data_IF_720819276156
#
_entry.id   IF_720819276156
#
_cell.length_a   1.000
_cell.length_b   1.000
_cell.length_c   1.000
_cell.angle_alpha   90.00
_cell.angle_beta   90.00
_cell.angle_gamma   90.00
#
_symmetry.space_group_name_H-M   'P 1'
#
loop_
_entity.id
_entity.type
_entity.pdbx_description
1 polymer ?
#
# COMPACT_ATOMS: atom_id res chain seq x y z
N UNK A 1 -4.42 4.48 10.45
CA UNK A 1 -4.05 3.56 9.34
C UNK A 1 -2.88 3.61 8.71
N UNK A 2 -2.39 5.10 7.84
CA UNK A 2 -1.22 5.50 7.60
C UNK A 2 0.10 5.24 8.55
N UNK A 3 0.08 5.67 9.61
CA UNK A 3 0.98 5.26 10.48
C UNK A 3 1.14 4.06 10.69
N UNK A 4 0.35 3.00 10.92
CA UNK A 4 0.41 1.78 11.46
C UNK A 4 0.89 0.97 9.95
N UNK A 5 0.08 1.39 8.83
CA UNK A 5 1.14 0.52 7.58
C UNK A 5 2.79 0.74 7.08
N UNK A 6 2.88 2.56 7.81
CA UNK A 6 4.28 2.86 7.35
C UNK A 6 5.33 2.13 8.62
N UNK A 7 4.82 1.94 9.54
CA UNK A 7 5.73 1.16 10.42
C UNK A 7 6.18 -0.39 10.18
N UNK A 8 5.45 -0.65 9.31
CA UNK A 8 6.00 -2.05 8.93
C UNK A 8 7.08 -1.92 8.03
N UNK A 9 7.41 -1.08 7.19
CA UNK A 9 8.82 -1.19 6.56
C UNK A 9 9.76 -0.89 7.43
N UNK A 10 9.75 0.31 8.41
CA UNK A 10 11.26 0.09 9.65
C UNK A 10 10.88 -1.45 10.58
N UNK A 11 9.64 -2.14 10.81
CA UNK A 11 9.80 -3.51 11.54
C UNK A 11 10.95 -4.15 10.58
N UNK A 12 10.36 -4.05 9.11
CA UNK A 12 11.08 -4.92 8.45
C UNK A 12 12.43 -5.03 8.67
N UNK A 13 12.93 -3.70 8.51
CA UNK A 13 14.61 -3.36 8.41
C UNK A 13 14.85 -3.70 9.73
N UNK A 14 14.82 -3.29 10.71
CA UNK A 14 15.03 -3.52 12.34
C UNK A 14 15.04 -4.98 12.32
N UNK A 15 13.93 -5.65 12.07
CA UNK A 15 13.98 -6.95 11.65
C UNK A 15 14.96 -8.25 11.05
N UNK A 16 15.18 -7.50 10.13
CA UNK A 16 16.08 -7.96 9.08
C UNK A 16 17.78 -7.95 9.49
N UNK A 17 18.19 -6.60 10.57
CA UNK A 17 19.59 -6.63 10.56
C UNK A 17 19.35 -7.78 11.47
N UNK A 18 18.32 -7.39 12.87
CA UNK A 18 18.55 -7.91 14.06
C UNK A 18 18.86 -9.79 13.69
N UNK A 19 18.19 -10.23 12.80
CA UNK A 19 17.97 -11.47 12.44
C UNK A 19 18.78 -12.35 11.45
N UNK A 20 19.76 -11.22 10.56
CA UNK A 20 20.59 -11.73 9.81
C UNK A 20 21.99 -12.79 9.96
N UNK A 21 22.42 -12.41 11.64
CA UNK A 21 22.79 -13.54 12.37
C UNK A 21 22.52 -15.42 12.32
N UNK A 22 21.48 -15.27 12.32
CA UNK A 22 20.70 -16.42 12.29
C UNK A 22 19.77 -16.87 10.29
N UNK A 23 20.90 -16.32 9.83
CA UNK A 23 20.44 -16.14 8.33
C UNK A 23 18.68 -16.37 8.09
N UNK A 24 17.97 -15.58 8.59
CA UNK A 24 16.78 -15.03 8.52
C UNK A 24 16.73 -13.94 7.52
N UNK A 25 16.11 -14.20 6.72
CA UNK A 25 15.48 -13.11 5.75
C UNK A 25 14.18 -12.04 6.17
N UNK A 26 14.40 -11.20 6.56
CA UNK A 26 12.81 -10.26 6.36
C UNK A 26 12.26 -9.56 5.78
N UNK A 27 11.21 -9.79 4.59
CA UNK A 27 11.08 -8.76 4.09
C UNK A 27 9.07 -8.33 3.75
N UNK A 28 9.54 -7.22 3.33
CA UNK A 28 7.97 -6.14 3.51
C UNK A 28 7.39 -6.09 1.83
N UNK A 29 6.04 -6.72 2.00
CA UNK A 29 5.52 -6.53 0.54
C UNK A 29 4.41 -5.57 0.54
N UNK A 30 5.05 -4.55 -0.13
CA UNK A 30 3.46 -3.61 -0.25
C UNK A 30 2.97 -3.68 -1.66
N UNK A 31 1.56 -4.13 -1.66
CA UNK A 31 0.73 -4.03 -2.60
C UNK A 31 0.07 -2.91 -2.97
N UNK A 32 -0.26 -2.25 -4.07
CA UNK A 32 -1.32 -1.26 -4.72
C UNK A 32 -2.73 -1.75 -4.46
N UNK A 33 -3.13 -1.39 -5.62
CA UNK A 33 -4.76 -1.52 -5.54
C UNK A 33 -5.09 -2.95 -6.30
N UNK A 34 -5.76 -3.54 -5.74
CA UNK A 34 -5.81 -5.26 -6.01
C UNK A 34 -7.64 -5.61 -5.92
N UNK A 35 -7.68 -6.15 -6.52
CA UNK A 35 -9.13 -6.76 -7.03
C UNK A 35 -9.46 -7.84 -5.54
N UNK A 36 -10.25 -7.13 -4.39
CA UNK A 36 -10.04 -7.94 -3.29
C UNK A 36 -11.47 -7.43 -2.50
N UNK A 37 -12.58 -8.43 -1.71
CA UNK A 37 -13.37 -8.51 -1.15
C UNK A 37 -13.34 -7.23 -0.01
N UNK A 38 -12.38 -6.71 0.41
CA UNK A 38 -12.36 -5.36 1.31
C UNK A 38 -12.70 -4.47 1.45
N UNK A 39 -13.77 -4.22 0.20
CA UNK A 39 -14.63 -3.33 0.27
C UNK A 39 -16.25 -4.03 0.51
N UNK A 40 -16.45 -4.52 0.73
CA UNK A 40 -17.47 -5.67 1.12
C UNK A 40 -17.74 -5.63 2.77
N UNK A 41 -16.44 -5.92 3.04
CA UNK A 41 -16.10 -6.08 4.45
C UNK A 41 -15.78 -4.75 5.49
N UNK A 42 -16.10 -3.84 4.58
CA UNK A 42 -15.78 -1.93 5.36
C UNK A 42 -17.17 -2.04 6.06
N UNK A 43 -16.93 -1.41 7.57
CA UNK A 43 -18.28 -1.14 8.39
C UNK A 43 -17.95 0.57 8.49
N UNK A 44 -18.79 1.43 7.89
CA UNK A 44 -18.93 2.43 7.91
C UNK A 44 -19.73 3.13 9.02
N UNK A 45 -18.96 3.97 9.74
CA UNK A 45 -19.12 4.59 10.95
C UNK A 45 -19.83 5.87 11.22
N UNK A 46 -19.70 6.45 9.91
CA UNK A 46 -19.77 7.73 9.76
C UNK A 46 -20.88 8.25 9.67
N UNK A 47 -21.87 8.77 10.41
CA UNK A 47 -23.20 9.41 10.46
C UNK A 47 -23.78 10.15 9.17
N UNK A 48 -24.62 10.05 8.74
CA UNK A 48 -25.52 10.90 7.70
C UNK A 48 -25.72 12.29 7.77
N UNK A 49 -25.40 12.59 9.31
CA UNK A 49 -25.86 14.21 9.72
C UNK A 49 -24.44 14.84 9.96
N UNK A 50 -23.21 13.72 9.50
CA UNK A 50 -22.00 14.62 9.62
C UNK A 50 -22.03 15.60 8.91
N UNK A 51 -20.89 16.70 9.09
CA UNK A 51 -20.81 17.58 7.74
C UNK A 51 -19.88 16.73 6.72
N UNK A 52 -19.00 15.98 7.15
CA UNK A 52 -18.05 15.40 6.34
C UNK A 52 -18.76 14.13 5.47
N UNK A 53 -20.02 13.99 5.57
CA UNK A 53 -20.56 12.72 4.93
C UNK A 53 -20.50 12.58 3.36
N UNK A 54 -20.70 13.86 2.88
CA UNK A 54 -20.75 13.58 1.32
C UNK A 54 -19.05 13.50 0.92
N UNK A 55 -18.47 14.28 1.25
CA UNK A 55 -16.55 14.17 0.76
C UNK A 55 -16.85 12.78 1.40
N UNK A 56 -17.13 12.24 2.41
CA UNK A 56 -16.45 10.58 2.93
C UNK A 56 -16.96 9.72 1.63
N UNK A 57 -18.23 10.02 1.79
CA UNK A 57 -18.61 9.19 0.01
C UNK A 57 -18.36 8.78 -1.03
N UNK A 58 -17.95 10.16 -1.56
CA UNK A 58 -17.05 10.40 -2.77
C UNK A 58 -15.52 9.83 -2.85
N UNK A 59 -14.89 9.54 -1.70
CA UNK A 59 -13.68 8.97 -1.94
C UNK A 59 -13.75 7.83 -1.31
N UNK A 60 -15.50 7.25 -0.04
CA UNK A 60 -15.46 6.02 -0.87
C UNK A 60 -15.75 4.95 -2.19
N UNK A 61 -16.45 6.05 -2.65
CA UNK A 61 -17.03 5.54 -3.74
C UNK A 61 -15.66 5.23 -5.07
N UNK A 62 -14.65 6.53 -4.47
CA UNK A 62 -13.89 6.41 -5.78
C UNK A 62 -12.50 5.32 -5.54
N UNK A 63 -12.66 4.84 -4.00
CA UNK A 63 -11.45 3.67 -3.71
C UNK A 63 -12.75 2.59 -4.37
N UNK A 64 -13.64 2.26 -3.96
CA UNK A 64 -14.19 1.23 -4.07
C UNK A 64 -13.98 0.75 -6.01
N UNK A 65 -14.11 2.00 -6.45
CA UNK A 65 -14.30 1.61 -8.19
C UNK A 65 -12.70 1.61 -8.28
N UNK A 66 -11.41 1.97 -7.73
CA UNK A 66 -10.11 1.63 -7.74
C UNK A 66 -10.30 0.01 -7.42
N UNK A 67 -10.58 0.04 -6.79
CA UNK A 67 -10.69 -1.61 -6.19
C UNK A 67 -10.90 -3.05 -6.96
N UNK A 68 -12.15 -2.57 -7.41
CA UNK A 68 -13.21 -3.14 -8.51
C UNK A 68 -12.16 -3.36 -9.39
N UNK A 69 -11.54 -2.42 -10.08
CA UNK A 69 -10.73 -2.34 -11.31
C UNK A 69 -9.08 -2.67 -11.04
N UNK A 70 -8.89 -3.02 -9.77
CA UNK A 70 -7.57 -3.64 -9.40
C UNK A 70 -6.95 -4.90 -10.35
N UNK A 71 -5.77 -4.91 -9.86
CA UNK A 71 -5.10 -5.68 -10.36
C UNK A 71 -5.16 -7.19 -9.86
N UNK A 72 -4.88 -8.43 -10.56
CA UNK A 72 -5.15 -9.72 -10.35
C UNK A 72 -4.57 -10.08 -8.80
N UNK A 73 -4.89 -10.35 -7.74
CA UNK A 73 -4.38 -10.61 -6.26
C UNK A 73 -3.12 -11.69 -6.59
N UNK A 74 -3.15 -12.84 -7.51
CA UNK A 74 -2.51 -13.92 -7.96
C UNK A 74 -1.11 -13.06 -8.72
N UNK A 75 -0.23 -11.86 -8.57
CA UNK A 75 0.82 -10.52 -9.26
C UNK A 75 1.28 -11.15 -7.77
N UNK A 76 0.60 -10.87 -6.42
CA UNK A 76 1.40 -11.12 -5.13
C UNK A 76 2.06 -12.46 -4.49
N UNK A 77 1.07 -13.03 -5.09
CA UNK A 77 1.45 -14.64 -4.79
C UNK A 77 2.79 -15.31 -5.66
N UNK A 78 2.56 -14.73 -6.82
CA UNK A 78 3.56 -14.54 -7.59
C UNK A 78 4.94 -14.47 -6.92
N UNK A 79 4.90 -13.30 -7.12
CA UNK A 79 5.90 -12.50 -6.27
C UNK A 79 6.78 -12.93 -5.25
N UNK A 80 5.53 -13.45 -3.76
CA UNK A 80 6.24 -14.14 -3.00
C UNK A 80 6.80 -15.43 -3.38
N UNK A 81 6.12 -16.42 -3.87
CA UNK A 81 6.77 -17.64 -4.59
C UNK A 81 8.27 -17.14 -5.52
N UNK A 82 8.82 -15.92 -6.06
CA UNK A 82 9.99 -15.56 -6.30
C UNK A 82 10.47 -15.17 -5.38
N UNK A 83 10.46 -14.85 -4.03
CA UNK A 83 11.05 -14.02 -3.35
C UNK A 83 11.82 -15.00 -2.10
N UNK A 84 10.76 -16.60 -1.75
CA UNK A 84 10.92 -17.38 -1.31
C UNK A 84 12.44 -17.97 -1.82
N UNK A 85 12.45 -18.12 -3.45
CA UNK A 85 13.62 -18.57 -4.06
C UNK A 85 14.37 -17.78 -4.41
N UNK A 86 14.76 -16.64 -3.93
CA UNK A 86 15.87 -15.97 -4.06
C UNK A 86 16.83 -15.65 -3.12
N UNK A 87 18.14 -15.54 -3.30
CA UNK A 87 19.03 -16.09 -2.75
C UNK A 87 19.57 -14.88 -1.45
N UNK A 88 18.78 -13.37 -1.77
CA UNK A 88 19.77 -11.97 -1.46
C UNK A 88 18.31 -11.52 -1.96
N UNK A 89 17.13 -11.57 -0.75
CA UNK A 89 16.00 -10.79 -1.27
C UNK A 89 16.30 -9.85 -1.04
N UNK A 90 15.37 -8.74 -1.32
CA UNK A 90 15.68 -6.89 -1.00
C UNK A 90 14.45 -7.33 0.38
N UNK A 91 14.27 -6.00 1.16
CA UNK A 91 13.82 -5.92 2.29
C UNK A 91 12.42 -5.44 2.04
N UNK A 92 12.46 -4.24 1.17
CA UNK A 92 10.99 -3.98 0.72
C UNK A 92 10.59 -4.27 -0.74
N UNK A 93 9.44 -4.64 -1.21
CA UNK A 93 8.77 -4.79 -2.67
C UNK A 93 7.29 -4.27 -2.77
N UNK A 94 7.72 -3.33 -3.85
CA UNK A 94 6.58 -2.45 -3.87
C UNK A 94 5.87 -3.05 -5.21
N UNK A 95 4.62 -4.01 -5.16
CA UNK A 95 4.39 -4.76 -6.11
C UNK A 95 2.84 -3.91 -6.64
N UNK A 96 2.70 -3.28 -7.71
CA UNK A 96 1.41 -2.81 -8.15
C UNK A 96 1.59 -2.11 -9.47
N UNK A 97 0.67 -1.12 -10.33
CA UNK A 97 0.81 -0.23 -11.06
C UNK A 97 1.92 0.45 -11.39
N UNK A 98 1.59 1.47 -12.29
CA UNK A 98 2.65 2.34 -12.51
C UNK A 98 2.58 3.85 -11.50
N UNK A 99 1.35 4.03 -11.00
CA UNK A 99 1.32 4.74 -10.17
C UNK A 99 1.88 4.72 -8.57
N UNK A 100 1.63 3.07 -8.14
CA UNK A 100 2.25 3.05 -6.79
C UNK A 100 4.02 3.05 -6.94
N UNK A 101 4.71 2.97 -8.31
CA UNK A 101 6.15 3.31 -8.56
C UNK A 101 6.93 4.57 -8.09
N UNK A 102 5.36 5.23 -8.81
CA UNK A 102 5.73 6.76 -9.21
C UNK A 102 5.66 7.18 -7.41
N UNK A 103 4.97 6.56 -6.72
CA UNK A 103 4.64 7.12 -5.16
C UNK A 103 6.32 7.00 -4.63
N UNK A 104 6.88 5.56 -4.82
CA UNK A 104 8.67 5.48 -4.51
C UNK A 104 9.10 7.03 -4.52
N UNK A 105 9.25 7.51 -5.56
CA UNK A 105 9.53 8.73 -5.96
C UNK A 105 9.50 9.66 -5.31
N UNK A 106 8.90 9.97 -3.28
CA UNK A 106 8.86 10.68 -2.84
C UNK A 106 9.66 11.64 -1.92
N UNK A 107 10.92 10.69 -2.17
CA UNK A 107 11.96 10.84 -1.86
C UNK A 107 12.85 11.61 -2.39
N UNK A 108 12.09 12.11 -3.71
CA UNK A 108 12.97 13.33 -4.73
C UNK A 108 12.23 14.13 -5.08
N UNK A 109 10.89 14.57 -4.00
CA UNK A 109 9.90 15.52 -4.88
C UNK A 109 9.98 16.25 -3.10
N UNK A 110 9.75 17.72 -3.26
CA UNK A 110 9.30 18.48 -2.27
C UNK A 110 8.03 17.96 -1.89
N UNK A 111 7.70 18.26 -0.26
CA UNK A 111 6.47 17.98 -0.19
C UNK A 111 5.39 18.39 -0.24
N UNK A 112 5.37 19.64 -1.04
CA UNK A 112 4.28 20.49 -1.80
C UNK A 112 3.94 19.92 -2.65
N UNK A 113 5.09 19.26 -4.01
CA UNK A 113 4.71 18.94 -5.02
C UNK A 113 3.95 17.38 -5.04
N UNK A 114 4.82 16.88 -3.85
CA UNK A 114 4.03 15.66 -3.10
C UNK A 114 2.64 15.78 -3.06
N UNK A 115 2.41 16.29 -2.28
CA UNK A 115 0.90 17.25 -2.22
C UNK A 115 -0.09 17.07 -2.91
N UNK A 116 0.11 17.96 -3.93
CA UNK A 116 -0.40 18.36 -4.70
C UNK A 116 -0.55 17.19 -6.01
N UNK A 117 0.37 16.03 -6.01
CA UNK A 117 -0.03 15.18 -6.77
C UNK A 117 -1.03 14.29 -6.26
N UNK A 118 -0.79 13.73 -4.40
CA UNK A 118 -1.71 13.27 -4.10
C UNK A 118 -3.19 14.15 -4.18
N UNK A 119 -3.63 15.03 -4.10
CA UNK A 119 -4.66 15.34 -4.30
C UNK A 119 -5.67 15.45 -5.52
N UNK A 120 -4.37 15.94 -6.65
CA UNK A 120 -4.91 15.49 -7.92
C UNK A 120 -5.43 13.87 -8.50
N UNK A 121 -4.88 12.96 -7.52
CA UNK A 121 -5.28 11.50 -7.73
C UNK A 121 -6.65 11.45 -7.02
N UNK A 122 -6.91 11.78 -5.69
CA UNK A 122 -7.88 11.76 -4.97
C UNK A 122 -9.01 12.42 -5.13
N UNK A 123 -8.94 13.60 -5.63
CA UNK A 123 -9.95 14.56 -6.26
C UNK A 123 -10.48 14.51 -7.83
#
# INVERSE_FOLDING_TARGET
YCASKSSFNIIAESLNIELKKYNVDVVNISPGDYKTEISLNRVDRLESASPYYNEYKNVINNVNSKMKNGRDPNEVAELVSKIINEKNPKINYLVGGFLEKKITLKSLLSDKIFQKIIMKLYN
#
